data_IF_989664291630
#
_entry.id   IF_989664291630
#
_cell.length_a   1.000
_cell.length_b   1.000
_cell.length_c   1.000
_cell.angle_alpha   90.00
_cell.angle_beta   90.00
_cell.angle_gamma   90.00
#
_symmetry.space_group_name_H-M   'P 1'
#
loop_
_entity.id
_entity.type
_entity.pdbx_description
1 polymer ?
#
# COMPACT_ATOMS: atom_id res chain seq x y z
N UNK A 1 4.72 9.64 36.79
CA UNK A 1 5.38 9.84 35.63
C UNK A 1 4.45 10.20 34.16
N UNK A 2 3.19 10.08 34.32
CA UNK A 2 1.72 10.07 33.35
C UNK A 2 1.67 11.66 33.08
N UNK A 3 1.58 12.65 33.62
CA UNK A 3 1.78 13.95 34.32
C UNK A 3 2.62 14.95 32.48
N UNK A 4 3.61 14.17 32.51
CA UNK A 4 4.76 14.71 31.40
C UNK A 4 3.86 14.54 30.18
N UNK A 5 4.04 13.22 29.75
CA UNK A 5 3.74 13.30 28.46
C UNK A 5 2.14 13.80 28.18
N UNK A 6 1.52 13.74 28.62
CA UNK A 6 0.00 14.67 28.52
C UNK A 6 0.31 16.11 28.71
N UNK A 7 0.91 16.51 29.23
CA UNK A 7 1.50 18.16 29.44
C UNK A 7 2.57 18.30 28.11
N UNK A 8 3.34 17.71 27.79
CA UNK A 8 4.17 18.09 26.55
C UNK A 8 3.04 17.88 25.41
N UNK A 9 2.46 17.10 25.25
CA UNK A 9 1.05 16.61 23.97
C UNK A 9 0.61 18.50 23.62
N UNK A 10 -0.07 18.72 25.02
CA UNK A 10 -0.90 20.14 25.25
C UNK A 10 -0.03 21.16 24.81
N UNK A 11 1.19 21.65 25.25
CA UNK A 11 2.30 22.37 24.87
C UNK A 11 2.41 22.56 23.20
N UNK A 12 2.32 21.30 22.96
CA UNK A 12 3.50 20.87 21.49
C UNK A 12 1.61 21.40 20.62
N UNK A 13 0.58 21.15 20.82
CA UNK A 13 -0.55 21.22 20.39
C UNK A 13 -1.01 22.90 20.23
N UNK A 14 -0.32 23.45 21.22
CA UNK A 14 -0.77 24.78 21.38
C UNK A 14 0.42 26.00 20.68
N UNK A 15 1.70 24.86 20.48
CA UNK A 15 2.48 25.81 19.51
C UNK A 15 2.24 25.61 18.17
N UNK A 16 1.58 24.08 17.75
CA UNK A 16 1.24 24.07 16.68
C UNK A 16 -0.03 24.53 16.14
N UNK A 17 -0.98 25.09 16.71
CA UNK A 17 -2.02 25.58 16.09
C UNK A 17 -1.89 26.94 16.31
N UNK A 18 -1.01 27.69 16.78
CA UNK A 18 -0.65 28.78 16.90
C UNK A 18 0.48 29.09 15.68
N UNK A 19 1.51 28.63 15.07
CA UNK A 19 1.85 28.67 13.69
C UNK A 19 1.09 27.83 12.70
N UNK A 20 0.16 27.37 12.58
CA UNK A 20 -0.98 26.90 11.24
C UNK A 20 -1.63 28.14 11.35
N UNK A 21 -2.52 28.94 12.62
CA UNK A 21 -2.90 30.06 12.34
C UNK A 21 -2.36 31.05 11.78
N UNK A 22 -1.31 31.45 12.54
CA UNK A 22 -0.53 32.90 11.60
C UNK A 22 -0.35 32.47 9.88
N UNK A 23 0.12 31.13 9.33
CA UNK A 23 0.25 30.83 8.53
C UNK A 23 -1.04 30.99 7.30
N UNK A 24 -2.07 30.29 7.72
CA UNK A 24 -3.36 30.45 6.68
C UNK A 24 -3.87 31.37 6.92
N UNK A 25 -3.71 32.44 8.27
CA UNK A 25 -4.55 34.16 8.10
C UNK A 25 -3.62 34.89 6.71
N UNK A 26 -2.28 34.73 6.56
CA UNK A 26 -1.68 35.94 5.56
C UNK A 26 -2.14 34.82 4.37
N UNK A 27 -2.44 33.67 4.12
CA UNK A 27 -2.86 32.97 3.00
C UNK A 27 -4.35 32.88 2.74
N UNK A 28 -5.39 33.56 3.59
CA UNK A 28 -7.03 33.91 3.30
C UNK A 28 -6.76 35.77 2.52
N UNK A 29 -5.52 36.42 3.17
CA UNK A 29 -5.57 38.12 2.83
C UNK A 29 -5.53 38.17 0.98
N UNK A 30 -4.96 37.13 0.48
CA UNK A 30 -5.25 36.63 -1.10
C UNK A 30 -6.06 36.24 -1.94
N UNK A 31 -7.34 37.37 -1.91
CA UNK A 31 -8.86 36.72 -2.11
C UNK A 31 -8.51 35.84 -3.73
N UNK A 32 -7.88 35.83 -4.91
CA UNK A 32 -8.12 35.40 -6.02
C UNK A 32 -7.75 33.48 -6.30
N UNK A 33 -6.64 33.26 -5.06
CA UNK A 33 -5.90 31.91 -4.84
C UNK A 33 -6.22 31.72 -3.81
N UNK A 34 -6.62 32.07 -2.88
CA UNK A 34 -6.50 31.27 -1.30
C UNK A 34 -7.07 29.85 -1.20
N UNK A 35 -7.59 28.93 -2.04
CA UNK A 35 -8.14 27.65 -2.24
C UNK A 35 -6.57 27.31 -2.62
N UNK A 36 -5.82 27.43 -3.46
CA UNK A 36 -4.56 26.91 -4.33
C UNK A 36 -3.65 27.15 -2.99
N UNK A 37 -3.67 28.34 -2.44
CA UNK A 37 -2.44 28.60 -1.59
C UNK A 37 -2.96 27.53 -0.14
N UNK A 38 -4.04 26.78 0.16
CA UNK A 38 -5.09 25.96 1.07
C UNK A 38 -4.07 25.15 0.76
N UNK A 39 -4.26 24.75 -0.20
CA UNK A 39 -3.95 23.13 -0.87
C UNK A 39 -2.41 22.95 -0.88
N UNK A 40 -1.48 23.69 -1.30
CA UNK A 40 -0.17 24.24 -1.24
C UNK A 40 -0.04 23.91 0.03
N UNK A 41 -0.51 24.53 1.50
CA UNK A 41 -0.07 24.00 2.82
C UNK A 41 -0.59 22.86 3.08
N UNK A 42 -1.35 22.44 2.98
CA UNK A 42 -2.02 20.98 3.14
C UNK A 42 -0.47 19.67 2.35
N UNK A 43 -0.37 20.21 1.19
CA UNK A 43 0.68 19.37 0.47
C UNK A 43 1.86 19.63 1.11
N UNK A 44 2.46 20.76 1.73
CA UNK A 44 3.61 20.94 2.63
C UNK A 44 2.89 19.96 4.25
N UNK A 45 2.09 20.45 4.60
CA UNK A 45 1.66 19.52 6.55
C UNK A 45 1.99 18.23 5.77
N UNK A 46 1.34 17.39 4.97
CA UNK A 46 1.60 15.86 4.12
C UNK A 46 3.35 15.64 4.43
N UNK A 47 4.17 16.32 3.39
CA UNK A 47 5.82 16.07 3.43
C UNK A 47 6.67 16.63 4.63
N UNK A 48 5.98 17.40 5.65
CA UNK A 48 6.36 17.46 6.98
C UNK A 48 6.19 16.00 7.74
N UNK A 49 4.82 15.43 8.06
CA UNK A 49 4.47 14.58 8.54
C UNK A 49 5.53 13.38 7.62
N UNK A 50 5.54 13.38 6.69
CA UNK A 50 6.35 12.05 6.40
C UNK A 50 7.99 11.73 6.52
N UNK A 51 8.39 13.26 7.09
CA UNK A 51 9.64 13.57 7.55
C UNK A 51 9.86 12.88 9.17
N UNK A 52 8.55 13.27 10.10
CA UNK A 52 8.24 13.29 11.10
C UNK A 52 8.47 11.40 11.22
N UNK A 53 7.27 11.17 10.19
CA UNK A 53 7.20 9.25 10.22
C UNK A 53 8.35 8.49 9.94
N UNK A 54 9.58 9.51 9.41
CA UNK A 54 10.58 8.89 8.73
C UNK A 54 11.75 8.84 10.36
N UNK A 55 11.61 9.70 10.93
CA UNK A 55 12.13 9.93 12.12
C UNK A 55 12.04 9.35 13.34
N UNK A 56 10.66 9.09 13.48
CA UNK A 56 9.99 8.08 14.18
C UNK A 56 10.51 6.52 13.54
N UNK A 57 9.63 6.32 12.90
CA UNK A 57 10.58 5.41 12.20
C UNK A 57 12.17 4.80 12.56
N UNK A 58 13.23 5.59 11.92
CA UNK A 58 14.63 6.04 12.65
C UNK A 58 14.88 5.29 14.03
N UNK A 59 13.85 6.07 15.03
CA UNK A 59 13.90 5.53 16.35
C UNK A 59 13.36 4.26 16.99
N UNK A 60 13.13 3.36 15.88
CA UNK A 60 11.96 2.47 16.44
C UNK A 60 12.56 1.37 16.74
N UNK A 61 12.61 0.32 17.74
CA UNK A 61 13.64 -0.94 17.69
C UNK A 61 13.82 -1.43 16.25
N UNK A 62 12.91 -1.78 15.46
CA UNK A 62 13.42 -3.07 14.99
C UNK A 62 14.46 -1.99 13.23
N UNK A 63 14.12 -0.46 13.22
CA UNK A 63 14.98 0.15 12.28
C UNK A 63 16.30 0.57 13.11
N UNK A 64 16.79 0.00 14.13
CA UNK A 64 17.50 -0.01 14.90
C UNK A 64 18.80 -1.20 14.32
N UNK A 65 18.31 -2.17 14.09
CA UNK A 65 18.91 -3.76 13.85
C UNK A 65 19.93 -3.16 12.50
N UNK A 66 21.27 -3.75 12.62
CA UNK A 66 22.06 -4.03 11.47
C UNK A 66 21.34 -4.73 9.85
N UNK A 67 21.44 -4.08 8.72
CA UNK A 67 21.04 -4.22 7.60
C UNK A 67 21.14 -5.92 7.46
N UNK A 68 22.08 -6.67 7.66
CA UNK A 68 21.78 -7.61 7.76
C UNK A 68 20.89 -8.54 8.52
N UNK A 69 20.85 -8.03 9.65
CA UNK A 69 19.61 -8.85 10.38
C UNK A 69 18.32 -8.59 10.14
N UNK A 70 17.79 -7.00 9.45
CA UNK A 70 16.94 -7.06 8.62
C UNK A 70 16.51 -8.13 7.32
N UNK A 71 17.79 -8.18 7.09
CA UNK A 71 17.48 -9.19 5.45
C UNK A 71 17.51 -10.45 5.94
N UNK A 72 18.19 -11.12 7.07
CA UNK A 72 17.24 -12.31 7.70
C UNK A 72 16.39 -12.68 8.24
N UNK A 73 15.12 -11.24 8.48
CA UNK A 73 14.27 -11.23 9.00
C UNK A 73 13.44 -11.28 8.14
N UNK A 74 13.59 -10.52 6.43
CA UNK A 74 12.64 -10.16 5.96
C UNK A 74 13.06 -12.08 4.89
N UNK A 75 14.43 -12.22 5.04
CA UNK A 75 13.57 -13.76 4.21
C UNK A 75 13.35 -14.60 4.75
N UNK A 76 12.90 -14.48 6.13
CA UNK A 76 12.15 -15.84 7.04
C UNK A 76 10.53 -15.08 6.68
N UNK A 77 10.15 -13.74 6.81
CA UNK A 77 9.01 -13.37 6.35
C UNK A 77 8.39 -13.76 4.69
N UNK A 78 9.41 -13.67 4.07
CA UNK A 78 9.27 -13.80 2.50
C UNK A 78 8.47 -15.72 2.45
N UNK A 79 9.13 -16.00 3.37
CA UNK A 79 8.63 -17.74 3.41
C UNK A 79 7.11 -18.03 4.14
N UNK A 80 7.29 -17.13 5.50
CA UNK A 80 6.15 -17.31 6.17
C UNK A 80 4.93 -16.63 5.65
N UNK A 81 5.26 -15.66 5.15
CA UNK A 81 4.22 -14.33 4.90
C UNK A 81 3.74 -14.46 3.24
N UNK A 82 3.95 -15.49 2.63
CA UNK A 82 3.66 -15.29 1.45
C UNK A 82 2.11 -14.38 0.74
N UNK A 83 2.40 -13.67 -0.27
CA UNK A 83 1.41 -13.02 -0.81
C UNK A 83 -0.31 -14.12 -1.16
N UNK A 84 -1.11 -14.06 -0.69
CA UNK A 84 -2.31 -15.06 -1.27
C UNK A 84 -3.57 -14.14 -1.69
N UNK A 85 -4.13 -14.70 -2.75
CA UNK A 85 -5.15 -14.34 -3.79
C UNK A 85 -6.82 -15.22 -3.07
N UNK A 86 -7.28 -14.14 -2.28
CA UNK A 86 -8.43 -15.33 -2.09
C UNK A 86 -9.34 -14.98 -2.42
N UNK A 87 -10.45 -15.90 -3.42
CA UNK A 87 -11.70 -15.47 -3.81
C UNK A 87 -12.97 -15.45 -2.90
N UNK A 88 -13.30 -14.59 -3.10
CA UNK A 88 -14.82 -14.41 -2.38
C UNK A 88 -16.00 -13.82 -2.89
N UNK A 89 -16.59 -15.10 -2.98
CA UNK A 89 -18.30 -15.35 -3.09
C UNK A 89 -19.08 -14.15 -2.54
N UNK A 90 -19.28 -12.94 -2.73
CA UNK A 90 -19.92 -12.07 -2.19
C UNK A 90 -21.28 -12.62 -2.08
N UNK A 91 -21.94 -12.82 -1.39
CA UNK A 91 -23.48 -13.02 -1.84
C UNK A 91 -23.99 -11.08 -1.59
N UNK A 92 -24.40 -11.27 -2.58
CA UNK A 92 -24.95 -9.16 -2.41
C UNK A 92 -26.13 -9.38 -1.48
N UNK A 93 -26.11 -8.89 -0.04
CA UNK A 93 -27.12 -9.07 0.81
C UNK A 93 -27.46 -7.78 1.24
N UNK A 94 -26.92 -7.01 0.53
CA UNK A 94 -27.43 -5.68 1.10
C UNK A 94 -26.83 -4.13 -0.55
N UNK A 95 -27.56 -4.84 -1.44
CA UNK A 95 -27.52 -3.11 -2.06
C UNK A 95 -28.85 -2.67 -2.25
N UNK A 96 -29.77 -2.89 -1.33
CA UNK A 96 -31.23 -2.21 -1.35
C UNK A 96 -31.19 -1.03 -0.91
N UNK A 97 -30.45 -0.22 -1.03
CA UNK A 97 -30.46 1.43 -0.51
C UNK A 97 -28.99 1.91 -1.00
N UNK A 98 -29.10 2.12 -2.33
CA UNK A 98 -28.77 3.47 -3.35
C UNK A 98 -28.70 3.39 -4.82
N UNK A 99 -30.39 4.00 -4.48
CA UNK A 99 -31.46 4.93 -6.01
C UNK A 99 -30.87 4.42 -7.13
N UNK A 100 -31.63 3.37 -8.09
CA UNK A 100 -33.27 4.28 -8.32
C UNK A 100 -32.45 5.80 -9.14
N UNK A 101 -32.06 5.51 -10.47
CA UNK A 101 -31.38 6.64 -11.65
C UNK A 101 -31.56 5.76 -12.60
N UNK A 102 -32.76 5.18 -13.17
CA UNK A 102 -33.42 4.99 -14.66
C UNK A 102 -34.44 3.47 -14.83
N UNK A 103 -35.38 4.42 -15.08
CA UNK A 103 -36.97 3.37 -15.12
C UNK A 103 -37.27 2.43 -15.87
N UNK A 104 -36.31 1.50 -16.00
CA UNK A 104 -36.47 -0.24 -16.67
C UNK A 104 -37.10 -0.66 -15.59
N UNK A 105 -38.29 -1.24 -15.78
CA UNK A 105 -39.19 -1.90 -14.58
C UNK A 105 -38.37 -3.64 -14.99
N UNK A 106 -36.83 -3.68 -15.10
CA UNK A 106 -36.78 -5.31 -15.29
C UNK A 106 -36.90 -5.44 -14.12
N UNK A 107 -37.72 -6.97 -13.90
CA UNK A 107 -37.71 -7.46 -12.60
C UNK A 107 -36.09 -8.14 -12.34
N UNK A 108 -35.46 -7.50 -10.91
CA UNK A 108 -34.51 -7.66 -10.40
C UNK A 108 -34.62 -9.26 -9.83
N UNK A 109 -33.94 -10.08 -10.48
CA UNK A 109 -33.91 -11.27 -9.98
C UNK A 109 -33.02 -12.03 -8.78
N UNK A 110 -33.02 -11.46 -7.70
CA UNK A 110 -31.60 -11.74 -6.92
C UNK A 110 -30.68 -12.83 -6.76
N UNK A 111 -31.12 -14.05 -7.19
CA UNK A 111 -30.42 -14.91 -7.43
C UNK A 111 -29.34 -15.38 -8.44
N UNK A 112 -29.02 -14.30 -9.39
CA UNK A 112 -28.46 -14.21 -10.67
C UNK A 112 -27.26 -13.47 -10.74
N UNK A 113 -27.32 -12.63 -9.79
CA UNK A 113 -25.61 -11.81 -9.95
C UNK A 113 -24.78 -11.98 -8.50
N UNK A 114 -24.55 -12.98 -8.54
CA UNK A 114 -23.20 -13.39 -7.31
C UNK A 114 -22.08 -12.91 -8.26
N UNK A 115 -21.17 -11.97 -8.11
CA UNK A 115 -20.20 -11.32 -8.59
C UNK A 115 -18.98 -11.37 -8.03
N UNK A 116 -17.94 -12.43 -8.40
CA UNK A 116 -17.06 -13.14 -7.62
C UNK A 116 -15.86 -11.78 -7.32
N UNK A 117 -15.14 -11.50 -6.48
CA UNK A 117 -14.35 -10.52 -6.30
C UNK A 117 -13.31 -11.51 -5.49
N UNK A 118 -12.20 -10.86 -6.68
CA UNK A 118 -10.74 -11.73 -5.70
C UNK A 118 -10.29 -10.42 -4.77
N UNK A 119 -9.77 -10.30 -3.95
CA UNK A 119 -8.68 -10.02 -2.68
C UNK A 119 -7.61 -10.33 -2.31
N UNK A 120 -6.45 -9.60 -3.25
CA UNK A 120 -4.82 -10.02 -2.78
C UNK A 120 -4.40 -9.63 -1.31
N UNK A 121 -3.65 -10.16 -0.75
CA UNK A 121 -2.70 -9.91 0.27
C UNK A 121 -1.80 -10.17 -0.31
N UNK A 122 -0.82 -8.74 -0.42
CA UNK A 122 0.80 -8.71 -0.70
C UNK A 122 1.85 -9.68 0.00
N UNK A 123 1.29 -9.74 1.26
CA UNK A 123 2.50 -10.65 2.15
C UNK A 123 3.19 -9.74 2.85
N UNK A 124 4.48 -10.54 2.71
CA UNK A 124 5.67 -9.93 3.07
C UNK A 124 5.94 -8.45 2.27
N UNK A 125 5.77 -8.11 1.03
CA UNK A 125 5.61 -7.08 0.21
C UNK A 125 5.40 -5.65 1.09
N UNK A 126 4.54 -6.45 2.04
CA UNK A 126 4.06 -4.87 3.14
C UNK A 126 4.96 -4.52 3.79
N UNK A 127 6.16 -5.07 4.05
CA UNK A 127 7.61 -4.71 4.72
C UNK A 127 8.06 -3.31 4.08
N UNK A 128 7.77 -3.14 2.46
CA UNK A 128 8.41 -2.28 1.63
C UNK A 128 7.74 -1.24 1.99
N UNK A 129 6.68 -0.93 2.64
CA UNK A 129 5.24 0.43 3.55
C UNK A 129 6.29 0.36 4.55
N UNK A 130 6.41 -0.35 5.51
CA UNK A 130 6.85 0.61 6.79
C UNK A 130 7.28 1.65 6.90
N UNK A 131 8.57 1.46 6.17
CA UNK A 131 9.71 2.87 6.39
C UNK A 131 10.31 2.83 4.81
N UNK A 132 11.23 4.05 4.51
CA UNK A 132 11.68 4.10 3.77
C UNK A 132 13.54 3.23 3.13
N UNK A 133 13.77 3.00 4.83
CA UNK A 133 15.01 2.24 5.11
C UNK A 133 14.59 0.76 4.83
N UNK A 134 13.57 0.34 5.36
CA UNK A 134 12.99 -1.25 5.25
C UNK A 134 13.06 -1.32 3.45
N UNK A 135 11.95 -0.59 3.31
CA UNK A 135 12.23 -0.47 1.53
C UNK A 135 13.29 -0.69 0.84
N UNK A 136 14.86 0.02 1.39
CA UNK A 136 16.04 0.41 0.29
C UNK A 136 16.44 -1.13 0.87
N UNK A 137 16.56 -2.20 2.16
CA UNK A 137 16.89 -2.93 1.96
C UNK A 137 16.76 -4.35 1.36
N UNK A 138 14.55 -3.98 1.00
CA UNK A 138 14.05 -5.19 0.31
C UNK A 138 14.15 -4.64 -0.92
N UNK A 139 14.24 -4.24 -2.07
CA UNK A 139 14.56 -3.59 -2.75
C UNK A 139 16.15 -3.96 -3.17
N UNK A 140 17.12 -3.70 -2.14
CA UNK A 140 18.43 -4.15 -2.59
C UNK A 140 18.82 -5.57 -2.07
N UNK A 141 17.66 -6.60 -1.66
CA UNK A 141 17.94 -8.38 -1.97
C UNK A 141 17.70 -8.72 -2.82
N UNK A 142 17.64 -8.89 -3.99
CA UNK A 142 16.96 -9.45 -5.13
C UNK A 142 16.34 -10.33 -4.94
N UNK A 143 17.52 -11.72 -3.62
CA UNK A 143 16.70 -13.59 -3.02
C UNK A 143 15.63 -12.81 -2.42
N UNK A 144 15.28 -12.09 -2.31
CA UNK A 144 13.69 -11.38 -1.86
C UNK A 144 12.56 -11.58 -2.96
N UNK A 145 12.92 -11.17 -4.03
CA UNK A 145 11.57 -10.92 -5.50
C UNK A 145 12.06 -12.81 -5.88
N UNK A 146 12.89 -13.67 -5.48
CA UNK A 146 12.90 -14.73 -6.43
C UNK A 146 12.46 -16.23 -6.33
N UNK A 147 11.13 -16.23 -5.05
CA UNK A 147 10.73 -17.16 -4.66
C UNK A 147 8.83 -16.49 -4.46
N UNK A 148 8.28 -17.02 -5.51
CA UNK A 148 6.78 -16.72 -5.86
C UNK A 148 6.47 -17.03 -6.15
N UNK A 149 5.22 -17.89 -5.76
CA UNK A 149 4.09 -18.51 -6.77
C UNK A 149 3.20 -17.47 -7.87
N UNK A 150 3.40 -17.55 -8.92
CA UNK A 150 2.84 -16.20 -9.91
C UNK A 150 1.31 -16.08 -9.33
N UNK A 151 0.55 -17.79 -9.59
CA UNK A 151 -1.13 -17.49 -9.28
C UNK A 151 -1.76 -16.27 -8.20
N UNK A 152 -0.56 -16.15 -7.26
CA UNK A 152 -0.67 -15.43 -5.34
C UNK A 152 -0.86 -14.13 -5.85
N UNK A 153 -0.24 -13.33 -7.09
CA UNK A 153 -0.15 -12.12 -7.26
C UNK A 153 -1.17 -11.92 -8.30
N UNK A 154 -1.79 -10.25 -8.14
CA UNK A 154 -2.17 -9.52 -9.13
C UNK A 154 -1.24 -9.61 -10.42
N UNK A 155 -1.82 -9.89 -11.45
CA UNK A 155 -1.00 -9.94 -12.97
C UNK A 155 0.26 -8.08 -13.49
N UNK A 156 -0.91 -7.11 -12.88
CA UNK A 156 0.09 -6.11 -12.41
C UNK A 156 1.14 -5.86 -11.82
N UNK A 157 2.07 -7.53 -11.09
CA UNK A 157 2.90 -6.98 -10.19
C UNK A 157 3.91 -8.15 -10.83
N UNK A 158 4.02 -8.63 -11.77
CA UNK A 158 4.24 -9.43 -12.33
C UNK A 158 5.78 -9.03 -13.21
N UNK A 159 5.76 -7.78 -13.90
CA UNK A 159 6.57 -6.79 -14.45
C UNK A 159 7.55 -6.48 -12.77
N UNK A 160 6.89 -5.81 -11.82
CA UNK A 160 7.97 -5.00 -10.75
C UNK A 160 8.67 -6.66 -10.00
N UNK A 161 7.81 -7.03 -10.58
CA UNK A 161 8.36 -8.57 -9.31
C UNK A 161 10.13 -8.99 -10.31
N UNK A 162 9.85 -9.20 -11.39
CA UNK A 162 11.04 -9.77 -12.96
C UNK A 162 11.89 -8.58 -12.83
N UNK A 163 11.46 -7.44 -12.64
CA UNK A 163 13.10 -5.95 -12.40
C UNK A 163 13.76 -6.20 -11.27
N UNK A 164 12.47 -6.59 -10.32
CA UNK A 164 13.48 -6.89 -8.95
C UNK A 164 14.26 -7.52 -8.36
N UNK A 165 14.00 -9.18 -9.37
CA UNK A 165 14.79 -10.27 -8.84
C UNK A 165 16.06 -10.26 -9.66
N UNK A 166 16.19 -9.50 -10.62
CA UNK A 166 17.44 -9.13 -11.72
C UNK A 166 17.58 -10.00 -12.18
N UNK A 167 19.05 -10.65 -12.68
CA UNK A 167 19.29 -11.86 -13.14
C UNK A 167 20.24 -12.56 -12.57
N UNK A 168 19.31 -13.01 -11.40
CA UNK A 168 19.64 -14.25 -10.37
C UNK A 168 19.21 -15.30 -11.20
N UNK A 169 20.53 -16.14 -11.62
CA UNK A 169 20.38 -17.69 -11.91
C UNK A 169 18.90 -18.16 -11.14
N UNK A 170 17.77 -18.76 -12.17
CA UNK A 170 16.67 -19.47 -11.93
C UNK A 170 15.93 -19.85 -10.66
N UNK A 171 15.88 -18.76 -10.09
CA UNK A 171 14.54 -18.81 -9.02
C UNK A 171 13.30 -19.26 -9.97
N UNK A 172 13.17 -20.82 -9.76
CA UNK A 172 11.74 -21.14 -10.42
C UNK A 172 10.62 -20.36 -10.07
N UNK A 173 10.15 -19.29 -10.74
CA UNK A 173 8.65 -19.01 -10.94
C UNK A 173 8.32 -20.37 -11.49
N UNK A 174 7.15 -20.96 -10.47
CA UNK A 174 6.61 -22.31 -10.63
C UNK A 174 5.15 -21.79 -11.42
N UNK A 175 5.41 -21.12 -12.87
CA UNK A 175 4.60 -21.26 -13.34
C UNK A 175 3.91 -22.46 -13.59
N UNK A 176 2.66 -22.57 -13.01
CA UNK A 176 1.47 -23.95 -13.32
C UNK A 176 1.14 -23.20 -14.74
N UNK A 177 1.79 -23.67 -15.78
CA UNK A 177 1.84 -23.64 -17.08
C UNK A 177 0.62 -24.73 -17.10
N UNK A 178 -0.74 -24.96 -16.58
CA UNK A 178 -1.75 -25.54 -16.76
C UNK A 178 -3.17 -25.15 -16.62
N UNK A 179 -3.69 -24.78 -17.92
CA UNK A 179 -5.10 -24.75 -18.16
C UNK A 179 -6.14 -24.03 -16.65
N UNK A 180 -6.45 -23.11 -16.24
CA UNK A 180 -7.56 -23.44 -16.72
C UNK A 180 -8.36 -21.89 -17.48
N UNK A 181 -9.35 -21.79 -18.19
CA UNK A 181 -10.17 -21.39 -19.08
C UNK A 181 -9.84 -19.91 -19.55
N UNK A 182 -9.36 -19.82 -21.19
CA UNK A 182 -9.35 -18.04 -21.05
C UNK A 182 -10.77 -17.44 -21.10
N UNK A 183 -10.38 -16.44 -20.44
CA UNK A 183 -10.89 -15.00 -20.95
C UNK A 183 -10.18 -13.82 -20.79
N UNK A 184 -9.01 -13.60 -20.29
CA UNK A 184 -8.09 -12.88 -19.70
C UNK A 184 -6.15 -13.14 -19.40
N UNK A 185 -5.46 -13.93 -19.98
CA UNK A 185 -4.31 -13.93 -20.41
C UNK A 185 -3.99 -13.11 -21.67
N UNK A 186 -3.15 -12.05 -21.25
CA UNK A 186 -2.55 -11.07 -21.78
C UNK A 186 -1.07 -11.43 -21.33
N UNK A 187 -0.75 -12.45 -22.43
CA UNK A 187 1.33 -12.72 -22.78
C UNK A 187 1.63 -11.13 -23.20
N UNK A 188 2.56 -11.02 -22.06
CA UNK A 188 3.56 -9.70 -22.38
C UNK A 188 4.85 -10.64 -23.16
N UNK A 189 5.34 -10.41 -24.00
CA UNK A 189 6.84 -10.70 -24.56
C UNK A 189 7.61 -9.88 -24.18
N UNK A 190 8.67 -10.75 -23.96
CA UNK A 190 9.91 -10.55 -23.19
C UNK A 190 10.91 -9.20 -24.02
N UNK A 191 10.73 -8.34 -23.59
CA UNK A 191 11.99 -7.22 -24.64
C UNK A 191 13.22 -7.63 -24.64
N UNK A 192 14.15 -7.79 -25.88
CA UNK A 192 15.19 -8.39 -26.00
C UNK A 192 16.18 -6.67 -25.58
#
# INVERSE_FOLDING_TARGET
MITDAASRREQAREAWLSFVHSRLQDAASDAPNHIEALDCELELVDEFAAHIRARRNACTWPSRLPVELLSSIFAILQRTWTPEMTRRRRIHHDVATRQSYFGTEEEYDPETHSVEYCSYDVGWVNLTHVCAAWRKIALATPALWSDFNCSDLHTSFGAVIAERSGNQPDGFCHLPCRAYNTSNCYTYPKAL
#
